data_IF_156070370181
#
_entry.id   IF_156070370181
#
_cell.length_a   1.000
_cell.length_b   1.000
_cell.length_c   1.000
_cell.angle_alpha   90.00
_cell.angle_beta   90.00
_cell.angle_gamma   90.00
#
_symmetry.space_group_name_H-M   'P 1'
#
loop_
_entity.id
_entity.type
_entity.pdbx_description
1 polymer ?
#
# COMPACT_ATOMS: atom_id res chain seq x y z
N UNK A 1 14.63 -14.09 6.59
CA UNK A 1 13.49 -13.86 5.84
C UNK A 1 13.91 -13.21 4.52
N UNK A 2 13.36 -13.66 3.54
CA UNK A 2 14.01 -13.18 2.33
C UNK A 2 12.37 -12.44 1.50
N UNK A 3 12.31 -10.54 1.52
CA UNK A 3 12.18 -9.82 1.23
C UNK A 3 11.48 -9.86 -0.49
N UNK A 4 9.95 -10.53 -0.49
CA UNK A 4 9.89 -10.85 -1.43
C UNK A 4 9.28 -9.04 -2.23
N UNK A 5 9.55 -8.61 -3.50
CA UNK A 5 9.81 -7.62 -3.96
C UNK A 5 8.18 -7.96 -5.20
N UNK A 6 6.95 -8.26 -4.42
CA UNK A 6 5.86 -8.59 -5.15
C UNK A 6 4.87 -7.06 -4.49
N UNK A 7 3.29 -7.13 -5.16
CA UNK A 7 2.27 -6.95 -4.42
C UNK A 7 1.90 -8.03 -3.91
N UNK A 8 1.32 -7.71 -2.51
CA UNK A 8 0.32 -8.95 -1.64
C UNK A 8 -0.87 -9.37 -2.28
N UNK A 9 -1.48 -8.22 -3.25
CA UNK A 9 -2.49 -8.01 -3.40
C UNK A 9 -2.63 -8.93 -4.79
N UNK A 10 -1.83 -8.54 -5.95
CA UNK A 10 -2.01 -9.38 -7.02
C UNK A 10 -0.73 -9.91 -7.59
N UNK A 11 0.41 -10.05 -6.67
CA UNK A 11 1.51 -10.54 -7.25
C UNK A 11 2.28 -10.23 -7.95
N UNK A 12 1.93 -8.74 -8.59
CA UNK A 12 2.47 -8.13 -9.47
C UNK A 12 3.81 -7.38 -8.93
N UNK A 13 5.36 -7.72 -10.09
CA UNK A 13 6.75 -7.39 -9.37
C UNK A 13 7.25 -5.99 -9.53
N UNK A 14 6.28 -5.53 -10.21
CA UNK A 14 6.48 -3.83 -10.11
C UNK A 14 5.70 -2.65 -9.87
N UNK A 15 5.62 -1.83 -9.97
CA UNK A 15 4.91 -0.35 -9.47
C UNK A 15 5.75 0.87 -10.33
N UNK A 16 5.08 1.65 -9.93
CA UNK A 16 5.54 3.37 -10.72
C UNK A 16 5.13 4.24 -9.86
N UNK A 17 5.83 5.28 -10.21
CA UNK A 17 5.50 6.49 -9.14
C UNK A 17 3.95 7.34 -9.82
N UNK A 18 3.16 7.54 -8.83
CA UNK A 18 2.14 8.65 -9.46
C UNK A 18 2.92 10.03 -9.79
N UNK A 19 2.31 10.76 -10.66
CA UNK A 19 2.28 11.71 -10.82
C UNK A 19 1.08 12.35 -10.66
N UNK A 20 1.00 13.90 -10.06
CA UNK A 20 -0.15 14.37 -10.01
C UNK A 20 -0.01 16.06 -10.38
N UNK A 21 -0.90 16.62 -10.67
CA UNK A 21 -1.30 18.18 -10.92
C UNK A 21 -1.16 18.54 -9.35
N UNK A 22 -0.40 20.05 -9.12
CA UNK A 22 -0.65 20.36 -7.80
C UNK A 22 -2.03 21.31 -7.98
N UNK A 23 -1.58 22.37 -7.56
CA UNK A 23 -3.11 23.48 -7.39
C UNK A 23 -2.80 24.62 -7.90
N UNK A 24 -1.36 24.39 -9.10
CA UNK A 24 -1.42 25.72 -9.88
C UNK A 24 -1.29 24.52 -10.71
N UNK A 25 -1.53 23.69 -11.30
CA UNK A 25 -2.27 22.74 -12.12
C UNK A 25 -0.33 21.95 -12.87
N UNK A 26 0.65 21.98 -12.29
CA UNK A 26 1.82 21.51 -12.49
C UNK A 26 2.04 19.99 -12.56
N UNK A 27 2.58 19.31 -13.79
CA UNK A 27 2.63 17.68 -12.95
C UNK A 27 3.75 17.53 -11.85
N UNK A 28 3.56 17.18 -10.72
CA UNK A 28 4.91 16.51 -10.20
C UNK A 28 4.51 15.61 -9.43
N UNK A 29 5.51 14.34 -8.85
CA UNK A 29 5.79 13.48 -7.88
C UNK A 29 4.47 13.30 -6.72
N UNK A 30 3.73 12.74 -6.48
CA UNK A 30 2.97 12.90 -6.02
C UNK A 30 3.55 12.42 -4.19
N UNK A 31 4.43 12.18 -4.77
CA UNK A 31 5.51 10.91 -2.92
C UNK A 31 4.04 9.64 -3.49
N UNK A 32 3.38 8.74 -3.81
CA UNK A 32 2.58 8.10 -4.12
C UNK A 32 3.33 7.29 -4.86
N UNK A 33 3.11 5.63 -4.88
CA UNK A 33 3.40 4.61 -5.74
C UNK A 33 2.37 4.53 -5.96
N UNK A 34 2.00 3.44 -7.85
CA UNK A 34 1.05 2.67 -8.05
C UNK A 34 1.67 1.10 -8.41
N UNK A 35 0.95 -0.01 -7.74
CA UNK A 35 1.02 -1.00 -8.48
C UNK A 35 0.87 -1.05 -9.80
N UNK A 36 1.15 -1.73 -11.02
CA UNK A 36 1.21 -1.77 -12.14
C UNK A 36 0.03 -3.12 -12.45
N UNK A 37 -0.27 -3.78 -11.60
CA UNK A 37 -1.45 -5.02 -11.99
C UNK A 37 -2.31 -3.98 -11.12
N UNK A 38 -2.30 -4.37 -10.16
CA UNK A 38 -4.13 -4.00 -9.84
C UNK A 38 -4.06 -2.52 -9.16
N UNK A 39 -3.04 -1.59 -9.50
CA UNK A 39 -3.69 -0.45 -9.37
C UNK A 39 -3.91 -0.18 -7.80
N UNK A 40 -3.19 -0.84 -6.91
CA UNK A 40 -3.35 -0.46 -5.47
C UNK A 40 -2.44 0.88 -5.76
N UNK A 41 -2.79 1.97 -4.72
CA UNK A 41 -1.62 3.43 -4.54
C UNK A 41 -1.43 3.26 -3.20
N UNK A 42 -0.37 3.60 -2.76
CA UNK A 42 0.70 3.30 -1.52
C UNK A 42 1.80 3.96 -1.73
N UNK A 43 2.20 4.81 -0.41
CA UNK A 43 3.52 5.80 0.04
C UNK A 43 4.60 5.03 0.58
N UNK A 44 4.35 3.80 1.35
CA UNK A 44 5.26 3.35 2.07
C UNK A 44 5.67 1.14 0.59
N UNK A 45 6.99 1.52 0.28
CA UNK A 45 7.04 -0.33 -0.36
C UNK A 45 6.27 -1.21 0.76
N UNK A 46 6.51 -1.35 1.58
CA UNK A 46 6.49 -2.51 3.04
C UNK A 46 4.65 -3.00 3.15
N UNK A 47 3.84 -1.89 2.26
CA UNK A 47 1.96 -1.81 2.33
C UNK A 47 2.11 -2.57 1.24
N UNK A 48 3.22 -2.43 -0.06
CA UNK A 48 2.80 -2.80 -1.40
C UNK A 48 3.33 -4.42 -0.91
N UNK A 49 4.48 -4.70 -0.17
CA UNK A 49 4.95 -6.25 -0.44
C UNK A 49 4.06 -6.91 1.18
N UNK A 50 3.13 -6.30 2.11
CA UNK A 50 2.66 -7.17 2.99
C UNK A 50 1.36 -6.66 3.04
N UNK A 51 0.46 -7.26 3.57
CA UNK A 51 -0.96 -6.87 4.10
C UNK A 51 -0.94 -5.68 4.88
N UNK A 52 -0.83 -4.87 5.21
CA UNK A 52 -1.04 -3.52 6.30
C UNK A 52 -1.63 -4.42 7.73
N UNK A 53 -1.04 -5.07 8.37
CA UNK A 53 -1.86 -5.22 9.59
C UNK A 53 -2.17 -4.03 10.90
N UNK A 54 -2.63 -2.43 10.15
CA UNK A 54 -3.10 -2.03 11.18
C UNK A 54 -4.15 -1.86 12.14
N UNK A 55 -4.89 -2.73 11.73
CA UNK A 55 -6.09 -3.30 11.97
C UNK A 55 -6.04 -4.72 12.79
N UNK A 56 -5.40 -4.91 13.92
CA UNK A 56 -5.79 -5.69 15.07
C UNK A 56 -6.59 -5.23 15.87
N UNK A 57 -7.69 -5.58 15.42
CA UNK A 57 -9.35 -5.65 15.75
C UNK A 57 -9.18 -6.26 17.11
N UNK A 58 -9.22 -5.25 18.50
CA UNK A 58 -9.05 -5.11 19.56
C UNK A 58 -11.03 -5.80 19.98
N UNK A 59 -11.06 -6.95 19.73
CA UNK A 59 -12.03 -7.89 20.64
C UNK A 59 -11.72 -8.62 21.98
N UNK A 60 -11.71 -8.12 23.04
CA UNK A 60 -12.20 -8.51 23.86
C UNK A 60 -13.48 -8.30 24.65
N UNK A 61 -14.43 -9.52 23.55
CA UNK A 61 -15.48 -9.94 24.26
C UNK A 61 -15.20 -10.33 25.78
N UNK A 62 -15.43 -9.61 26.66
CA UNK A 62 -16.06 -10.05 27.94
C UNK A 62 -17.06 -11.10 28.10
N UNK A 63 -16.86 -12.32 28.25
CA UNK A 63 -18.00 -13.42 29.09
C UNK A 63 -17.16 -14.31 29.82
N UNK A 64 -18.73 -14.68 30.85
CA UNK A 64 -18.09 -15.00 32.39
C UNK A 64 -17.61 -15.86 32.85
N UNK A 65 -17.09 -16.45 34.00
CA UNK A 65 -17.75 -16.78 34.98
C UNK A 65 -16.82 -16.58 36.40
#
# INVERSE_FOLDING_TARGET
>A
MTTINKCHRCGATSYKPVIKRDESGTMKPSGENQCVGCKLIFTDIDTWRNVSTKDDVNIQGEDER
#
